data_IF_413427342218
#
_entry.id   IF_413427342218
#
_cell.length_a   1.000
_cell.length_b   1.000
_cell.length_c   1.000
_cell.angle_alpha   90.00
_cell.angle_beta   90.00
_cell.angle_gamma   90.00
#
_symmetry.space_group_name_H-M   'P 1'
#
loop_
_entity.id
_entity.type
_entity.pdbx_description
1 polymer ?
#
# COMPACT_ATOMS: atom_id res chain seq x y z
N UNK A 1 1.55 -14.73 17.91
CA UNK A 1 1.89 -15.57 16.41
C UNK A 1 2.82 -14.13 15.75
N UNK A 2 3.11 -14.88 14.67
CA UNK A 2 4.66 -13.85 13.96
C UNK A 2 4.10 -13.74 12.45
N UNK A 3 4.07 -12.55 11.94
CA UNK A 3 3.53 -12.11 10.78
C UNK A 3 4.78 -11.74 9.93
N UNK A 4 4.76 -11.64 8.85
CA UNK A 4 5.94 -10.86 7.81
C UNK A 4 5.42 -10.47 6.99
N UNK A 5 5.24 -9.04 6.56
CA UNK A 5 4.79 -8.17 5.73
C UNK A 5 6.33 -8.02 4.61
N UNK A 6 5.85 -8.34 3.32
CA UNK A 6 6.70 -7.66 2.49
C UNK A 6 6.59 -6.70 1.54
N UNK A 7 7.49 -6.10 1.44
CA UNK A 7 7.45 -4.79 1.05
C UNK A 7 7.12 -3.69 2.01
N UNK A 8 7.25 -2.78 1.84
CA UNK A 8 6.99 -1.57 3.04
C UNK A 8 7.17 -0.11 2.06
N UNK A 9 6.28 -0.30 0.75
CA UNK A 9 5.81 0.94 0.20
C UNK A 9 4.56 1.41 1.43
N UNK A 10 3.62 2.12 0.80
CA UNK A 10 2.24 2.84 1.43
C UNK A 10 1.16 1.81 2.39
N UNK A 11 0.88 0.76 1.17
CA UNK A 11 0.20 -0.07 1.62
C UNK A 11 0.59 -1.01 2.73
N UNK A 12 2.08 -1.54 2.22
CA UNK A 12 3.30 -2.52 3.17
C UNK A 12 3.22 -2.03 4.69
N UNK A 13 3.17 -0.74 4.42
CA UNK A 13 3.69 -0.02 5.76
C UNK A 13 2.17 0.18 6.83
N UNK A 14 0.98 0.71 6.17
CA UNK A 14 -0.12 0.75 6.60
C UNK A 14 -0.68 -1.00 7.19
N UNK A 15 -0.79 -1.62 6.20
CA UNK A 15 -1.22 -3.33 6.83
C UNK A 15 -0.17 -3.57 7.97
N UNK A 16 1.02 -3.05 8.02
CA UNK A 16 1.84 -3.48 8.94
C UNK A 16 1.52 -2.85 10.48
N UNK A 17 1.17 -1.38 9.80
CA UNK A 17 1.22 -0.95 11.15
C UNK A 17 -0.75 -1.02 11.33
N UNK A 18 -1.25 -1.53 11.25
CA UNK A 18 -2.67 -2.13 11.77
C UNK A 18 -2.62 -3.41 12.20
N UNK A 19 -1.58 -4.57 11.90
CA UNK A 19 -1.19 -5.49 12.44
C UNK A 19 -1.24 -5.56 13.97
N UNK A 20 0.26 -4.71 13.90
CA UNK A 20 0.90 -3.92 15.20
C UNK A 20 0.43 -3.76 16.05
N UNK A 21 -1.03 -3.40 15.85
CA UNK A 21 -2.16 -2.52 17.00
C UNK A 21 -2.95 -3.78 17.39
N UNK A 22 -2.79 -5.32 17.11
CA UNK A 22 -3.82 -6.11 17.26
C UNK A 22 -2.39 -7.06 18.52
N UNK A 23 -3.14 -7.26 19.56
CA UNK A 23 -2.24 -7.97 20.83
C UNK A 23 -2.06 -9.22 20.34
N UNK A 24 -0.56 -9.60 20.91
CA UNK A 24 -0.50 -10.73 20.11
C UNK A 24 0.16 -11.31 19.37
N UNK A 25 0.38 -10.02 18.03
CA UNK A 25 1.17 -10.21 16.89
C UNK A 25 2.31 -9.65 16.76
N UNK A 26 3.78 -10.49 16.58
CA UNK A 26 4.63 -10.15 16.32
C UNK A 26 4.88 -9.20 14.60
N UNK A 27 4.56 -8.27 14.44
CA UNK A 27 4.83 -7.86 12.86
C UNK A 27 6.28 -7.45 12.53
N UNK A 28 7.00 -8.21 11.15
CA UNK A 28 8.08 -7.81 10.96
C UNK A 28 7.89 -7.55 9.56
N UNK A 29 8.28 -6.58 9.21
CA UNK A 29 8.36 -5.95 7.36
C UNK A 29 9.59 -6.13 7.01
N UNK A 30 9.70 -6.88 5.96
CA UNK A 30 11.25 -7.14 4.63
C UNK A 30 10.76 -6.45 3.44
N UNK A 31 11.46 -5.22 3.31
CA UNK A 31 11.78 -4.68 1.86
C UNK A 31 13.19 -4.79 1.36
N UNK A 32 13.48 -4.64 0.09
CA UNK A 32 15.02 -4.99 -0.32
C UNK A 32 15.44 -3.62 -0.40
N UNK A 33 14.34 -2.35 -0.93
CA UNK A 33 14.70 -0.75 -0.49
C UNK A 33 14.29 -0.53 0.92
N UNK A 34 14.78 0.87 0.82
CA UNK A 34 14.01 1.70 2.60
C UNK A 34 12.86 2.17 2.34
N UNK A 35 12.02 1.90 3.07
CA UNK A 35 10.56 2.27 3.77
C UNK A 35 10.50 3.48 2.48
N UNK A 36 9.32 3.27 1.40
CA UNK A 36 8.58 4.19 0.26
C UNK A 36 9.43 4.95 -0.70
N UNK A 37 10.67 3.83 -0.59
CA UNK A 37 11.70 4.13 -2.05
C UNK A 37 10.92 3.36 -3.50
N UNK A 38 10.56 2.77 -3.01
CA UNK A 38 9.62 2.50 -4.99
C UNK A 38 8.75 3.53 -5.28
N UNK A 39 7.45 2.64 -5.90
CA UNK A 39 6.51 3.62 -6.44
C UNK A 39 5.75 4.58 -4.99
N UNK A 40 5.58 4.17 -4.52
CA UNK A 40 5.48 5.04 -2.92
C UNK A 40 6.28 6.69 -3.21
N UNK A 41 7.53 6.48 -3.22
CA UNK A 41 8.30 7.68 -3.43
C UNK A 41 8.47 8.52 -4.43
N UNK A 42 8.08 8.11 -5.72
CA UNK A 42 7.75 8.46 -6.65
C UNK A 42 6.39 9.01 -7.22
N UNK A 43 5.27 8.99 -6.10
CA UNK A 43 4.40 8.98 -6.38
C UNK A 43 3.99 10.62 -6.01
N UNK A 44 2.95 11.34 -5.95
CA UNK A 44 2.87 12.76 -6.48
C UNK A 44 2.13 13.25 -4.92
N UNK A 45 2.04 12.30 -3.91
CA UNK A 45 1.38 12.43 -2.66
C UNK A 45 0.05 13.10 -2.75
N UNK A 46 -0.52 13.03 -3.77
CA UNK A 46 -2.10 13.61 -3.55
C UNK A 46 -3.12 12.64 -3.48
N UNK A 47 -4.28 12.31 -2.86
CA UNK A 47 -5.26 11.42 -2.30
C UNK A 47 -6.41 12.02 -3.24
N UNK A 48 -6.33 11.24 -4.65
CA UNK A 48 -7.20 11.40 -5.67
C UNK A 48 -8.33 10.36 -6.07
N UNK A 49 -9.60 10.14 -5.43
CA UNK A 49 -10.76 9.25 -6.34
C UNK A 49 -10.99 9.60 -7.81
N UNK A 50 -10.23 8.63 -8.51
CA UNK A 50 -10.51 8.86 -9.56
C UNK A 50 -11.69 7.88 -10.32
N UNK A 51 -12.87 8.06 -10.54
CA UNK A 51 -14.12 7.68 -10.97
C UNK A 51 -13.90 7.28 -12.46
N UNK A 52 -13.57 6.63 -12.77
CA UNK A 52 -13.28 6.03 -14.50
C UNK A 52 -15.03 6.26 -14.53
N UNK A 53 -15.26 7.42 -15.33
CA UNK A 53 -16.58 7.82 -16.23
C UNK A 53 -16.58 7.03 -17.53
N UNK A 54 -17.16 5.59 -17.85
CA UNK A 54 -17.74 5.09 -19.05
C UNK A 54 -17.65 6.40 -20.02
N UNK A 55 -16.84 6.44 -21.04
CA UNK A 55 -16.65 7.22 -22.02
C UNK A 55 -17.48 6.52 -23.09
N UNK A 56 -18.78 6.84 -23.51
CA UNK A 56 -19.86 6.96 -24.06
C UNK A 56 -20.02 5.84 -25.21
N UNK A 57 -20.18 4.14 -25.18
CA UNK A 57 -19.63 3.24 -25.96
C UNK A 57 -20.17 3.53 -27.57
N UNK A 58 -19.10 3.51 -28.16
CA UNK A 58 -19.42 3.60 -29.90
C UNK A 58 -20.47 2.54 -30.11
N UNK A 59 -21.43 3.14 -30.41
CA UNK A 59 -23.03 2.45 -30.78
C UNK A 59 -22.67 1.93 -32.45
N UNK A 60 -21.66 1.99 -33.32
CA UNK A 60 -21.66 1.05 -34.48
C UNK A 60 -21.08 -0.54 -34.25
#
# INVERSE_FOLDING_TARGET
>A
MQVGVVGCGIVGAMVAYELSRCPGLAVTVLDQQLPGQGATGAALGILMGVISQKTKGRNW
#
